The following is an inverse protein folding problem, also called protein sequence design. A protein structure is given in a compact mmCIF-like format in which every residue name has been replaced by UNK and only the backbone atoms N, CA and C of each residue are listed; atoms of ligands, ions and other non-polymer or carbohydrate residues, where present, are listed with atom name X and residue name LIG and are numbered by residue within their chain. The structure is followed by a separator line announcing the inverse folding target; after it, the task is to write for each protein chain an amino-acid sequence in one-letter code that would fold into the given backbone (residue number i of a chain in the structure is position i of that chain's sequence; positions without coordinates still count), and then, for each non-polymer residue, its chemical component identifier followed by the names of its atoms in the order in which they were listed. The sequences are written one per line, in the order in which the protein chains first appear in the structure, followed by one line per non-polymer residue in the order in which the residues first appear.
data_IF_939085492674
#
_entry.id   IF_939085492674
#
_cell.length_a   1.000
_cell.length_b   1.000
_cell.length_c   1.000
_cell.angle_alpha   90.00
_cell.angle_beta   90.00
_cell.angle_gamma   90.00
#
_symmetry.space_group_name_H-M   'P 1'
#
loop_
_entity.id
_entity.type
_entity.pdbx_description
1 polymer ?
#
# COMPACT_ATOMS: atom_id res chain seq x y z
N UNK A 1 8.09 -12.72 -2.28
CA UNK A 1 6.51 -12.41 -1.13
C UNK A 1 6.19 -11.68 0.25
N UNK A 2 5.35 -10.55 -1.00
CA UNK A 2 4.34 -9.58 -0.34
C UNK A 2 2.93 -9.67 0.71
N UNK A 3 2.93 -11.07 0.80
CA UNK A 3 1.93 -11.29 2.07
C UNK A 3 1.91 -12.03 3.25
N UNK A 4 2.42 -11.65 4.22
CA UNK A 4 2.35 -12.27 5.61
C UNK A 4 1.81 -13.60 5.99
N UNK A 5 1.97 -14.57 5.19
CA UNK A 5 1.56 -15.78 5.77
C UNK A 5 1.69 -16.16 7.33
N UNK A 6 0.69 -16.67 7.47
CA UNK A 6 0.83 -16.86 9.45
C UNK A 6 0.78 -18.34 9.15
N UNK A 7 1.92 -18.87 9.66
CA UNK A 7 3.05 -19.95 10.09
C UNK A 7 1.16 -21.27 10.46
N UNK A 8 0.37 -20.58 10.67
CA UNK A 8 -0.67 -21.77 11.43
C UNK A 8 -1.79 -22.11 10.05
N UNK A 9 -1.88 -21.76 9.11
CA UNK A 9 -2.61 -21.98 7.71
C UNK A 9 -1.95 -22.42 6.81
N UNK A 10 -0.26 -22.12 6.58
CA UNK A 10 0.34 -22.58 5.75
C UNK A 10 1.28 -23.71 5.84
N UNK A 11 0.78 -25.05 5.48
CA UNK A 11 2.03 -26.08 6.11
C UNK A 11 3.48 -25.61 6.01
N UNK A 12 4.12 -25.67 6.90
CA UNK A 12 5.41 -24.97 7.29
C UNK A 12 6.86 -26.13 6.19
N UNK A 13 7.30 -25.63 5.45
CA UNK A 13 8.77 -26.01 5.08
C UNK A 13 9.86 -24.80 6.28
N UNK A 14 10.40 -26.05 6.83
CA UNK A 14 11.27 -25.76 7.82
C UNK A 14 12.05 -24.48 8.94
N UNK A 15 11.56 -23.28 7.13
CA UNK A 15 12.64 -22.21 7.54
C UNK A 15 11.79 -20.88 7.85
N UNK A 16 10.62 -20.75 7.90
CA UNK A 16 9.70 -19.47 8.37
C UNK A 16 10.29 -19.16 9.84
N UNK A 17 11.65 -18.32 10.08
CA UNK A 17 11.79 -17.84 11.26
C UNK A 17 10.11 -16.85 11.63
N UNK A 18 9.42 -17.35 12.56
CA UNK A 18 8.43 -15.92 13.47
C UNK A 18 8.84 -14.72 13.34
N UNK A 19 7.67 -14.70 12.72
CA UNK A 19 8.07 -12.87 12.39
C UNK A 19 8.58 -11.84 14.38
N UNK A 20 9.42 -10.97 14.54
CA UNK A 20 9.63 -10.64 15.80
C UNK A 20 8.73 -9.93 16.12
N UNK A 21 8.40 -9.79 17.36
CA UNK A 21 7.28 -9.16 18.14
C UNK A 21 7.54 -7.63 17.83
N UNK A 22 8.28 -6.98 17.73
CA UNK A 22 8.44 -5.83 17.46
C UNK A 22 7.84 -5.65 16.41
N UNK A 23 7.84 -6.20 15.06
CA UNK A 23 7.61 -6.07 13.33
C UNK A 23 5.99 -5.66 13.93
N UNK A 24 5.49 -6.61 14.32
CA UNK A 24 4.00 -6.79 14.86
C UNK A 24 3.78 -5.43 15.51
N UNK A 25 4.08 -4.71 16.59
CA UNK A 25 3.47 -3.90 16.90
C UNK A 25 3.94 -2.45 16.24
N UNK A 26 5.09 -2.35 15.20
CA UNK A 26 5.44 -1.49 14.13
C UNK A 26 4.48 -1.59 13.44
N UNK A 27 4.03 -2.83 12.77
CA UNK A 27 2.90 -2.70 11.83
C UNK A 27 1.40 -2.31 12.06
N UNK A 28 1.24 -2.38 13.74
CA UNK A 28 -0.11 -2.12 14.15
C UNK A 28 -0.10 -0.64 14.25
N UNK A 29 1.00 -0.03 14.72
CA UNK A 29 1.48 1.25 14.88
C UNK A 29 0.99 2.27 13.89
N UNK A 30 2.01 1.59 12.46
CA UNK A 30 1.59 2.40 11.36
C UNK A 30 0.28 2.40 10.52
N UNK A 31 -0.29 1.14 10.97
CA UNK A 31 -2.05 1.04 10.68
C UNK A 31 -2.98 1.99 11.20
N UNK A 32 -2.60 2.23 12.29
CA UNK A 32 -2.92 3.47 13.14
C UNK A 32 -2.93 4.95 12.74
N UNK A 33 -1.55 5.08 12.17
CA UNK A 33 -1.40 6.09 11.97
C UNK A 33 -1.41 6.66 10.35
N UNK A 34 -1.84 5.94 9.56
CA UNK A 34 -2.43 5.72 8.17
C UNK A 34 -3.75 5.94 8.48
N UNK A 35 -4.75 5.62 9.00
CA UNK A 35 -5.80 5.76 9.02
C UNK A 35 -5.88 7.35 9.66
N UNK A 36 -5.23 7.76 10.57
CA UNK A 36 -5.17 8.99 10.95
C UNK A 36 -4.94 9.83 9.79
N UNK A 37 -4.17 9.85 9.10
CA UNK A 37 -3.66 10.57 7.86
C UNK A 37 -4.61 10.50 6.60
N UNK A 38 -5.38 9.41 6.98
CA UNK A 38 -6.75 9.65 5.82
C UNK A 38 -7.32 10.48 5.87
N UNK A 39 -7.78 10.42 7.49
CA UNK A 39 -8.76 11.19 8.36
C UNK A 39 -8.55 12.70 8.08
N UNK A 40 -7.23 13.08 8.04
CA UNK A 40 -7.21 13.97 7.68
C UNK A 40 -7.00 14.60 6.28
N UNK A 41 -6.43 14.01 5.79
CA UNK A 41 -6.43 14.02 3.98
C UNK A 41 -7.68 15.27 4.28
N UNK A 42 -8.76 14.17 4.38
CA UNK A 42 -9.98 14.16 3.91
C UNK A 42 -10.51 15.88 4.69
N UNK A 43 -10.17 15.98 5.93
CA UNK A 43 -10.49 17.53 6.33
C UNK A 43 -9.91 18.54 5.60
N UNK A 44 -8.26 18.04 4.69
CA UNK A 44 -8.25 18.89 3.61
C UNK A 44 -8.59 18.94 3.25
N UNK A 45 -9.58 18.79 2.34
CA UNK A 45 -10.19 19.01 1.31
C UNK A 45 -10.47 20.20 0.54
N UNK A 46 -10.55 21.47 1.50
CA UNK A 46 -10.90 22.57 1.05
C UNK A 46 -9.20 23.39 0.39
N UNK A 47 -8.22 22.56 0.65
CA UNK A 47 -6.78 23.12 0.00
C UNK A 47 -6.12 22.25 -1.04
N UNK A 48 -5.91 22.75 -1.91
CA UNK A 48 -5.05 22.60 -3.04
C UNK A 48 -4.47 20.89 -2.84
N UNK A 49 -4.45 19.97 -3.41
CA UNK A 49 -4.14 18.95 -3.23
C UNK A 49 -2.88 18.87 -3.63
N UNK A 50 -2.54 19.45 -4.61
CA UNK A 50 -1.15 19.33 -4.92
C UNK A 50 0.11 20.56 -3.97
N UNK A 51 -0.63 20.91 -2.75
CA UNK A 51 -0.21 21.48 -1.79
C UNK A 51 -0.19 20.60 -0.45
N UNK A 52 -1.42 19.98 -0.49
CA UNK A 52 -1.08 18.87 0.35
C UNK A 52 0.16 17.69 0.06
N UNK A 53 0.28 17.36 -0.96
CA UNK A 53 1.35 16.34 -1.55
C UNK A 53 2.42 16.84 -1.60
N UNK A 54 2.82 18.50 -2.28
CA UNK A 54 4.07 18.53 -1.83
C UNK A 54 4.85 18.95 0.18
N UNK A 55 3.96 19.03 0.59
CA UNK A 55 4.32 19.03 1.80
C UNK A 55 4.48 17.55 2.46
N UNK A 56 3.70 16.39 2.01
CA UNK A 56 3.67 15.39 2.71
C UNK A 56 4.62 14.41 1.48
N UNK A 57 5.45 15.12 0.38
CA UNK A 57 6.64 14.40 -0.22
C UNK A 57 8.31 14.96 0.48
N UNK A 58 7.77 16.55 0.89
CA UNK A 58 9.19 17.10 1.65
C UNK A 58 9.41 15.89 3.11
N UNK A 59 8.27 16.29 3.78
CA UNK A 59 8.33 15.60 5.17
C UNK A 59 9.09 14.05 4.78
N UNK A 60 8.16 13.37 3.91
CA UNK A 60 8.58 12.02 3.60
C UNK A 60 10.05 12.18 3.11
N UNK A 61 10.78 12.86 2.34
CA UNK A 61 11.88 12.70 1.58
C UNK A 61 12.83 13.19 3.78
N UNK A 62 12.74 14.22 4.66
CA UNK A 62 13.51 14.59 5.20
C UNK A 62 13.27 13.57 6.01
N UNK A 63 12.32 12.70 6.54
CA UNK A 63 12.40 11.27 7.55
C UNK A 63 13.05 10.41 6.86
N UNK A 64 12.92 10.04 5.18
CA UNK A 64 13.87 9.50 5.03
C UNK A 64 15.38 9.49 4.72
N UNK A 65 15.40 10.85 4.79
CA UNK A 65 16.79 11.12 4.76
C UNK A 65 17.34 10.70 6.81
N UNK A 66 17.16 10.92 7.68
CA UNK A 66 16.71 11.14 8.72
C UNK A 66 17.15 9.41 9.10
N UNK A 67 16.34 8.95 8.92
CA UNK A 67 16.26 7.17 9.22
C UNK A 67 17.55 7.22 8.49
N UNK A 68 18.07 7.05 7.57
CA UNK A 68 19.15 6.47 6.88
C UNK A 68 20.28 7.33 7.28
N UNK A 69 20.52 8.25 7.86
CA UNK A 69 21.37 8.58 8.68
C UNK A 69 21.60 8.34 10.02
N UNK A 70 20.15 7.58 10.51
CA UNK A 70 20.87 6.83 11.63
C UNK A 70 20.89 5.74 11.54
N UNK A 71 20.35 4.78 10.48
CA UNK A 71 20.58 3.38 10.29
C UNK A 71 22.18 3.31 10.08
N UNK A 72 23.18 4.53 9.64
CA UNK A 72 24.15 4.20 9.19
C UNK A 72 24.40 3.56 7.38
N UNK A 73 23.51 2.74 6.92
CA UNK A 73 23.38 1.96 5.97
C UNK A 73 23.91 3.03 4.52
N UNK A 74 25.28 2.27 4.03
CA UNK A 74 26.00 2.98 2.95
C UNK A 74 25.35 2.47 1.92
N UNK A 75 25.08 3.46 1.20
CA UNK A 75 24.00 3.79 -0.22
C UNK A 75 25.28 3.30 -1.05
N UNK A 76 25.22 2.11 -1.76
CA UNK A 76 25.78 1.57 -3.16
C UNK A 76 24.69 2.11 -4.18
N UNK A 77 25.02 2.78 -4.64
CA UNK A 77 23.81 3.00 -5.80
C UNK A 77 24.27 2.46 -7.19
N UNK A 78 23.66 1.66 -7.67
CA UNK A 78 24.54 0.32 -8.49
C UNK A 78 23.92 1.94 -10.13
N UNK A 79 25.16 2.50 -10.33
CA UNK A 79 24.58 2.81 -11.42
C UNK A 79 24.42 2.78 -13.03
N UNK A 80 23.73 1.19 -12.93
CA UNK A 80 23.44 0.72 -14.34
C UNK A 80 22.20 1.63 -14.68
N UNK A 81 22.50 1.61 -16.31
CA UNK A 81 21.57 2.21 -17.27
C UNK A 81 19.48 1.48 -16.48
N UNK A 82 19.65 0.19 -16.76
CA UNK A 82 18.21 -0.32 -15.85
C UNK A 82 18.15 0.45 -14.67
N UNK A 83 18.58 0.08 -13.82
CA UNK A 83 18.17 0.54 -12.46
C UNK A 83 17.77 1.84 -12.31
N UNK A 84 18.51 2.99 -13.13
CA UNK A 84 17.97 4.53 -12.74
C UNK A 84 16.81 4.58 -14.01
N UNK A 85 16.54 3.55 -15.10
CA UNK A 85 15.00 4.02 -15.54
C UNK A 85 13.99 3.56 -14.51
N UNK A 86 14.19 2.13 -13.87
CA UNK A 86 13.40 1.59 -12.96
C UNK A 86 13.21 2.40 -12.32
N UNK A 87 14.41 3.18 -11.00
CA UNK A 87 14.09 4.07 -10.88
C UNK A 87 13.47 5.41 -10.48
N UNK A 88 13.70 6.23 -11.88
CA UNK A 88 12.69 7.34 -12.54
C UNK A 88 11.25 7.02 -12.59
N UNK A 89 10.69 5.81 -13.12
CA UNK A 89 9.76 5.15 -13.78
C UNK A 89 8.85 5.21 -12.46
N UNK A 90 9.83 4.13 -11.05
CA UNK A 90 9.02 4.15 -9.56
C UNK A 90 8.60 5.36 -9.66
N UNK A 91 9.04 6.70 -9.64
CA UNK A 91 9.10 7.87 -8.85
C UNK A 91 8.38 8.67 -9.63
N UNK A 92 8.01 8.28 -11.09
CA UNK A 92 6.95 8.94 -11.85
C UNK A 92 5.39 8.17 -11.27
N UNK A 93 5.86 7.05 -11.45
CA UNK A 93 4.45 6.02 -11.19
C UNK A 93 4.08 6.09 -9.92
N UNK A 94 4.65 6.86 -8.62
CA UNK A 94 4.35 6.97 -7.18
C UNK A 94 3.51 8.10 -7.37
N UNK A 95 4.32 9.54 -8.03
CA UNK A 95 4.11 10.52 -7.94
C UNK A 95 1.96 10.42 -8.59
N UNK A 96 2.13 9.91 -9.89
CA UNK A 96 1.09 10.12 -10.22
C UNK A 96 -0.13 9.29 -9.17
N UNK A 97 0.73 7.89 -8.89
CA UNK A 97 -0.44 7.36 -7.94
C UNK A 97 -1.10 8.29 -6.50
N UNK A 98 0.21 9.48 -6.30
CA UNK A 98 -0.06 9.83 -4.85
C UNK A 98 -0.91 11.00 -5.21
N UNK A 99 -1.08 11.46 -6.63
CA UNK A 99 -2.01 12.14 -6.94
C UNK A 99 -3.12 11.88 -7.15
N UNK A 100 -3.53 11.02 -7.53
CA UNK A 100 -4.95 10.50 -7.75
C UNK A 100 -5.45 10.02 -6.56
N UNK A 101 -4.39 9.57 -5.55
CA UNK A 101 -5.17 8.89 -4.26
C UNK A 101 -5.31 10.04 -3.19
N UNK A 102 -4.37 11.19 -3.16
CA UNK A 102 -5.02 12.47 -2.33
C UNK A 102 -5.96 13.19 -3.02
N UNK A 103 -6.19 12.79 -4.08
CA UNK A 103 -7.51 13.85 -5.11
C UNK A 103 -8.98 12.56 -4.53
N UNK A 104 -8.79 11.46 -4.42
CA UNK A 104 -9.49 10.81 -4.20
C UNK A 104 -10.08 10.49 -2.69
N UNK A 105 -9.47 10.78 -1.24
CA UNK A 105 -9.47 10.79 -0.64
C UNK A 105 -10.60 12.16 -0.10
N UNK A 106 -9.61 13.35 -0.54
CA UNK A 106 -10.30 14.71 -0.47
C UNK A 106 -11.73 15.19 -1.30
N UNK A 107 -12.15 13.82 -2.37
CA UNK A 107 -13.31 14.47 -2.99
C UNK A 107 -14.64 13.28 -2.57
N UNK A 108 -14.11 11.97 -2.22
CA UNK A 108 -15.43 11.24 -1.85
C UNK A 108 -15.13 10.96 0.08
N UNK A 109 -16.09 10.55 1.10
CA UNK A 109 -16.20 9.95 1.88
C UNK A 109 -15.08 9.52 2.37
N UNK A 110 -14.45 9.40 3.34
CA UNK A 110 -13.47 8.68 3.80
C UNK A 110 -13.88 6.94 4.36
N UNK A 111 -14.76 6.82 4.24
CA UNK A 111 -15.18 5.65 4.62
C UNK A 111 -15.13 4.87 3.28
N UNK A 112 -15.96 5.30 1.94
CA UNK A 112 -15.49 4.85 0.45
C UNK A 112 -14.07 4.70 0.30
N UNK A 113 -13.67 6.03 0.25
CA UNK A 113 -12.10 5.92 0.03
C UNK A 113 -11.18 4.25 0.35
N UNK A 114 -11.86 4.62 1.88
CA UNK A 114 -11.19 3.21 2.71
C UNK A 114 -11.81 1.74 1.89
N UNK A 115 -12.74 1.33 1.49
CA UNK A 115 -13.28 0.74 0.68
C UNK A 115 -12.36 0.52 -0.33
N UNK A 116 -12.07 1.21 -1.73
CA UNK A 116 -11.90 1.21 -2.81
C UNK A 116 -10.19 0.93 -2.49
N UNK A 117 -9.01 0.70 -1.22
CA UNK A 117 -8.44 0.39 -1.02
C UNK A 117 -7.93 -1.07 -0.86
N UNK A 118 -9.14 -1.79 -0.87
CA UNK A 118 -9.61 -3.61 -0.98
C UNK A 118 -8.96 -3.59 -2.63
N UNK A 119 -9.57 -2.97 -3.30
CA UNK A 119 -9.12 -2.90 -4.70
C UNK A 119 -7.46 -3.38 -4.78
N UNK A 120 -6.60 -2.55 -4.16
CA UNK A 120 -5.09 -2.57 -4.58
C UNK A 120 -4.67 -4.07 -3.80
N UNK A 121 -5.26 -5.18 -3.07
CA UNK A 121 -4.28 -6.18 -2.81
C UNK A 121 -4.73 -7.07 -4.01
N UNK A 122 -6.11 -7.13 -4.62
CA UNK A 122 -6.57 -7.95 -6.01
C UNK A 122 -5.67 -7.59 -7.55
N UNK A 123 -5.02 -5.83 -7.60
CA UNK A 123 -4.23 -5.68 -8.31
C UNK A 123 -3.15 -6.05 -8.39
N UNK A 124 -2.11 -6.52 -6.34
CA UNK A 124 -1.04 -6.86 -6.26
C UNK A 124 -1.22 -8.53 -6.85
N UNK A 125 -1.99 -9.33 -6.35
CA UNK A 125 -2.13 -10.48 -6.58
C UNK A 125 -2.61 -10.62 -7.53
N UNK A 126 -3.24 -10.04 -8.62
CA UNK A 126 -3.20 -9.82 -9.71
C UNK A 126 -1.59 -9.82 -10.73
N UNK A 127 -0.84 -8.84 -10.33
CA UNK A 127 0.81 -8.77 -10.58
C UNK A 127 1.42 -9.63 -10.23
N UNK A 128 1.29 -10.32 -8.91
CA UNK A 128 2.53 -11.66 -8.18
C UNK A 128 1.87 -13.03 -9.72
N UNK A 129 1.06 -13.00 -9.87
CA UNK A 129 0.54 -14.35 -10.84
C UNK A 129 1.39 -13.88 -12.21
N UNK A 130 0.90 -12.84 -12.77
CA UNK A 130 1.14 -12.07 -14.16
C UNK A 130 2.75 -12.10 -14.38
N UNK A 131 3.50 -11.41 -13.61
CA UNK A 131 4.74 -10.91 -14.03
C UNK A 131 5.77 -11.93 -13.01
N UNK A 132 5.18 -11.97 -11.67
CA UNK A 132 6.60 -13.17 -10.88
C UNK A 132 6.35 -14.73 -11.59
N UNK A 133 4.96 -14.96 -11.84
CA UNK A 133 4.82 -16.48 -12.36
C UNK A 133 4.76 -17.16 -11.11
N UNK A 134 4.44 -17.01 -9.96
CA UNK A 134 4.62 -17.63 -8.77
C UNK A 134 3.23 -18.77 -8.91
N UNK A 135 3.70 -19.72 -8.44
CA UNK A 135 1.99 -20.45 -7.96
C UNK A 135 1.45 -19.94 -6.65
N UNK A 136 0.31 -19.19 -7.08
CA UNK A 136 -0.05 -19.13 -5.73
C UNK A 136 -0.71 -20.24 -5.26
N UNK A 137 -0.45 -20.30 -4.20
CA UNK A 137 -1.35 -21.51 -3.23
C UNK A 137 -2.77 -21.24 -2.79
N UNK A 138 -3.53 -22.54 -3.23
CA UNK A 138 -4.91 -22.68 -3.69
C UNK A 138 -5.75 -21.39 -2.94
N UNK A 139 -5.04 -21.29 -1.31
CA UNK A 139 -5.31 -21.03 0.11
C UNK A 139 -5.41 -19.30 -0.26
N UNK A 140 -4.25 -18.93 -1.43
CA UNK A 140 -4.29 -17.48 -1.47
C UNK A 140 -4.99 -17.50 -2.15
N UNK A 141 -5.57 -17.70 -3.34
CA UNK A 141 -6.36 -17.53 -4.33
C UNK A 141 -7.80 -17.32 -3.67
N UNK A 142 -8.08 -18.47 -2.75
CA UNK A 142 -9.30 -18.62 -2.49
C UNK A 142 -9.46 -17.01 -1.05
N UNK A 143 -8.61 -16.70 -0.41
CA UNK A 143 -8.38 -15.37 -0.01
C UNK A 143 -8.56 -14.53 -0.86
N UNK A 144 -8.15 -14.55 -2.43
CA UNK A 144 -8.31 -13.52 -3.03
C UNK A 144 -9.88 -13.14 -3.61
N UNK A 145 -10.23 -14.58 -3.71
CA UNK A 145 -11.66 -14.16 -3.96
C UNK A 145 -12.36 -13.81 -3.14
N UNK A 146 -12.51 -14.23 -1.65
CA UNK A 146 -13.36 -13.28 -0.57
C UNK A 146 -13.39 -12.35 -0.51
N UNK A 147 -11.98 -11.42 -1.33
CA UNK A 147 -11.80 -9.62 -0.78
C UNK A 147 -12.71 -9.60 -1.96
N UNK A 148 -12.12 -9.95 -3.19
CA UNK A 148 -13.08 -9.74 -4.41
C UNK A 148 -14.95 -9.68 -4.43
N UNK A 149 -14.91 -10.69 -3.78
CA UNK A 149 -17.01 -10.74 -2.96
C UNK A 149 -16.67 -9.82 -2.05
N UNK A 150 -16.12 -9.53 -1.48
CA UNK A 150 -16.16 -8.37 -0.15
C UNK A 150 -16.25 -7.04 -1.24
N UNK A 151 -15.76 -6.80 -1.82
CA UNK A 151 -15.59 -5.73 -2.73
C UNK A 151 -16.87 -5.48 -3.60
N UNK A 152 -17.02 -6.23 -4.17
CA UNK A 152 -18.49 -6.42 -5.53
C UNK A 152 -19.52 -6.06 -4.80
N UNK A 153 -19.61 -6.91 -3.26
CA UNK A 153 -20.96 -6.67 -2.19
C UNK A 153 -21.18 -5.03 -2.12
N UNK A 154 -20.08 -4.59 -1.52
CA UNK A 154 -19.78 -2.90 -1.17
C UNK A 154 -20.53 -2.04 -2.18
N UNK A 155 -19.58 -2.21 -3.28
CA UNK A 155 -19.66 -1.49 -4.85
C UNK A 155 -21.32 -1.42 -5.54
N UNK A 156 -22.03 -2.83 -5.18
CA UNK A 156 -23.38 -3.36 -5.12
C UNK A 156 -24.22 -2.60 -4.51
N UNK A 157 -23.92 -2.22 -2.93
CA UNK A 157 -25.02 -1.73 -1.97
C UNK A 157 -24.65 -0.09 -2.45
N UNK A 158 -24.26 -0.06 -2.73
CA UNK A 158 -23.50 1.75 -3.11
C UNK A 158 -24.70 2.03 -4.36
N UNK A 159 -24.48 1.45 -5.87
CA UNK A 159 -25.29 1.33 -6.97
C UNK A 159 -26.67 1.47 -6.17
N UNK A 160 -26.98 1.08 -5.59
CA UNK A 160 -28.58 0.48 -4.59
C UNK A 160 -29.07 1.87 -4.26
N UNK A 161 -28.26 2.36 -3.18
CA UNK A 161 -28.07 3.89 -2.57
C UNK A 161 -28.50 4.97 -3.13
N UNK A 162 -28.26 4.78 -4.23
CA UNK A 162 -28.35 6.24 -5.17
C UNK A 162 -29.63 6.08 -6.36
N UNK A 163 -30.22 4.85 -6.37
CA UNK A 163 -31.81 4.56 -6.80
C UNK A 163 -32.50 4.71 -5.84
#
# INVERSE_FOLDING_TARGET
MFVTRPAFLFPTDTATKQAPPLAVYCAIGGSMTSAVVYTLLRRLSNVDSLIAIHYFLAFGTCTSIMTLLLLGVSMTIPLETTFLFALFGNGLFFFIGQVFMTKGFQLEKAGIASVMRYFDVVFVVAMDVLILGETVNVLSLLGAGIIMAGVSLIVLRRAREKE
#
